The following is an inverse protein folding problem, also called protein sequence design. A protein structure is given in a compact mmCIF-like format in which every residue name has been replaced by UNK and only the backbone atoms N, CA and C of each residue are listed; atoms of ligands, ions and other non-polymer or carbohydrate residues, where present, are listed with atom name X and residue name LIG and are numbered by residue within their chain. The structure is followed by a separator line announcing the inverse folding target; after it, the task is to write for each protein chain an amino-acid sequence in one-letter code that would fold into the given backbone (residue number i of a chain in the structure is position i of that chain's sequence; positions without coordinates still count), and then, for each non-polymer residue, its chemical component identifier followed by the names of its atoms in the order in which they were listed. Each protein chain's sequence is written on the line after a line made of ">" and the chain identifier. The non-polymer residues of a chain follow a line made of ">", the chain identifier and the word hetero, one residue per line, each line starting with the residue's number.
data_IF_567634416864
#
_entry.id   IF_567634416864
#
_cell.length_a   1.000
_cell.length_b   1.000
_cell.length_c   1.000
_cell.angle_alpha   90.00
_cell.angle_beta   90.00
_cell.angle_gamma   90.00
#
_symmetry.space_group_name_H-M   'P 1'
#
loop_
_entity.id
_entity.type
_entity.pdbx_description
1 polymer ?
#
# COMPACT_ATOMS: atom_id res chain seq x y z
N UNK A 1 -4.86 15.39 25.27
CA UNK A 1 -4.91 14.54 23.57
C UNK A 1 -5.92 15.31 22.62
N UNK A 2 -5.49 16.03 21.81
CA UNK A 2 -6.32 16.28 20.71
C UNK A 2 -6.46 15.27 19.88
N UNK A 3 -8.03 14.96 19.66
CA UNK A 3 -8.59 14.23 19.28
C UNK A 3 -7.83 12.99 17.97
N UNK A 4 -7.92 12.32 17.63
CA UNK A 4 -7.68 12.03 16.20
C UNK A 4 -8.66 12.17 14.90
N UNK A 5 -7.84 12.49 13.91
CA UNK A 5 -8.80 12.72 12.95
C UNK A 5 -9.68 12.09 12.35
N UNK A 6 -11.05 12.10 12.78
CA UNK A 6 -12.45 11.14 12.73
C UNK A 6 -12.44 11.54 11.32
N UNK A 7 -12.23 10.41 9.88
CA UNK A 7 -12.44 10.26 8.38
C UNK A 7 -13.57 9.57 8.55
N UNK A 8 -14.47 9.76 7.30
CA UNK A 8 -15.47 9.40 7.15
C UNK A 8 -15.63 9.51 5.49
N UNK A 9 -15.62 7.91 4.71
CA UNK A 9 -16.05 7.93 3.29
C UNK A 9 -17.01 7.59 3.30
N UNK A 10 -18.35 7.88 2.10
CA UNK A 10 -19.13 7.31 1.57
C UNK A 10 -18.89 6.84 -0.24
N UNK A 11 -19.34 5.72 -0.22
CA UNK A 11 -19.61 5.22 -1.53
C UNK A 11 -20.65 4.75 -1.80
N UNK A 12 -20.71 5.16 -3.32
CA UNK A 12 -21.98 4.83 -4.36
C UNK A 12 -22.41 3.21 -3.95
N UNK A 13 -22.10 2.69 -3.68
CA UNK A 13 -22.31 0.78 -3.43
C UNK A 13 -21.13 0.12 -2.56
N UNK A 14 -21.01 -0.69 -1.61
CA UNK A 14 -20.21 -1.11 -1.15
C UNK A 14 -19.45 -1.96 -2.29
N UNK A 15 -17.96 -1.53 -2.37
CA UNK A 15 -16.78 -1.67 -2.93
C UNK A 15 -16.80 -1.17 -3.92
N UNK A 16 -17.30 -0.16 -4.31
CA UNK A 16 -17.30 1.05 -5.47
C UNK A 16 -16.26 1.98 -4.82
N UNK A 17 -15.30 3.09 -5.63
CA UNK A 17 -14.40 4.27 -5.61
C UNK A 17 -15.34 5.08 -4.79
N UNK A 18 -14.89 5.72 -3.67
CA UNK A 18 -15.56 6.82 -2.69
C UNK A 18 -15.68 7.97 -3.29
N UNK A 19 -16.72 8.69 -3.17
CA UNK A 19 -17.59 9.58 -4.02
C UNK A 19 -17.24 10.65 -3.12
N UNK A 20 -17.14 10.84 -1.71
CA UNK A 20 -16.94 11.62 -0.24
C UNK A 20 -16.16 11.23 0.60
N UNK A 21 -14.89 12.02 1.49
CA UNK A 21 -14.72 12.14 2.60
C UNK A 21 -14.72 13.11 3.41
N UNK A 22 -14.81 12.54 4.53
CA UNK A 22 -15.28 13.85 5.50
C UNK A 22 -13.76 14.02 6.43
N UNK A 23 -13.01 14.40 6.73
CA UNK A 23 -11.90 14.82 7.66
C UNK A 23 -12.08 15.63 8.86
N UNK A 24 -11.35 15.60 9.76
CA UNK A 24 -11.17 16.51 11.04
C UNK A 24 -10.33 16.32 11.71
N UNK A 25 -8.97 17.57 11.86
CA UNK A 25 -7.93 17.67 12.86
C UNK A 25 -8.19 18.02 13.63
N UNK A 26 -7.99 17.45 14.67
CA UNK A 26 -8.38 17.78 16.29
C UNK A 26 -9.93 19.06 16.32
N UNK A 27 -9.54 19.77 16.81
CA UNK A 27 -11.10 20.80 16.83
C UNK A 27 -10.64 21.90 15.40
N UNK A 28 -10.26 21.65 14.44
CA UNK A 28 -10.12 22.03 13.05
C UNK A 28 -11.95 21.87 12.86
N UNK A 29 -12.25 22.88 12.28
CA UNK A 29 -13.49 22.81 11.47
C UNK A 29 -13.55 21.49 10.24
N UNK A 30 -14.30 20.56 10.53
CA UNK A 30 -14.59 19.27 9.40
C UNK A 30 -14.33 19.77 8.36
N UNK A 31 -13.31 19.30 6.97
CA UNK A 31 -13.34 19.69 5.80
C UNK A 31 -13.60 18.12 5.07
N UNK A 32 -15.14 18.51 3.95
CA UNK A 32 -15.71 17.80 3.07
C UNK A 32 -15.00 17.91 1.71
N UNK A 33 -14.54 16.70 1.26
CA UNK A 33 -13.75 16.28 -0.03
C UNK A 33 -14.82 15.52 -0.96
N UNK A 34 -15.16 15.57 -2.77
CA UNK A 34 -15.68 15.08 -3.26
C UNK A 34 -14.80 14.85 -4.39
N UNK A 35 -15.34 13.46 -5.33
CA UNK A 35 -14.79 12.42 -6.23
C UNK A 35 -15.71 12.03 -6.95
N UNK A 36 -14.81 12.28 -8.58
CA UNK A 36 -16.31 12.19 -9.42
C UNK A 36 -15.18 11.12 -10.41
N UNK A 37 -15.56 9.59 -10.88
CA UNK A 37 -15.13 8.82 -11.83
C UNK A 37 -15.43 8.38 -12.98
N UNK A 38 -14.88 8.20 -14.25
CA UNK A 38 -15.59 8.09 -15.28
C UNK A 38 -15.79 6.13 -15.37
N UNK A 39 -16.49 5.78 -16.52
CA UNK A 39 -16.77 4.41 -16.22
C UNK A 39 -15.74 3.19 -16.12
N UNK A 40 -14.62 3.89 -16.25
CA UNK A 40 -13.44 2.91 -16.14
C UNK A 40 -13.10 2.76 -14.40
N UNK A 41 -13.44 3.68 -13.78
CA UNK A 41 -13.32 3.97 -12.43
C UNK A 41 -11.82 4.83 -12.16
N UNK A 42 -11.06 5.56 -13.39
CA UNK A 42 -10.59 6.46 -13.32
C UNK A 42 -11.14 7.86 -12.89
N UNK A 43 -10.20 8.54 -11.95
CA UNK A 43 -10.55 10.00 -11.46
C UNK A 43 -10.20 10.93 -12.20
N UNK A 44 -11.97 11.84 -12.61
CA UNK A 44 -11.37 13.03 -13.29
C UNK A 44 -12.03 14.10 -12.77
N UNK A 45 -13.00 13.86 -11.49
CA UNK A 45 -12.62 15.56 -10.59
C UNK A 45 -12.43 15.22 -9.30
N UNK A 46 -12.31 16.09 -8.39
CA UNK A 46 -12.05 16.50 -6.82
C UNK A 46 -12.13 17.43 -6.42
N UNK A 47 -12.60 17.66 -5.37
CA UNK A 47 -12.71 18.81 -4.72
C UNK A 47 -12.69 18.59 -2.97
N UNK A 48 -11.11 19.18 -3.05
CA UNK A 48 -10.44 19.18 -1.71
C UNK A 48 -10.60 20.17 -0.78
N UNK A 49 -12.18 20.11 0.03
CA UNK A 49 -12.03 21.80 0.81
C UNK A 49 -13.08 22.07 -0.19
N UNK A 50 -12.39 23.63 -0.83
CA UNK A 50 -12.32 24.27 -1.94
C UNK A 50 -12.09 24.79 -2.74
N UNK A 51 -10.91 23.53 -3.03
CA UNK A 51 -9.85 23.64 -4.05
C UNK A 51 -10.20 22.25 -4.87
N UNK A 52 -10.76 23.17 -6.08
CA UNK A 52 -10.82 21.89 -7.90
C UNK A 52 -10.07 21.17 -8.54
N UNK A 53 -10.06 20.11 -8.42
CA UNK A 53 -8.95 19.17 -9.46
C UNK A 53 -9.94 18.73 -10.65
N UNK A 54 -9.37 18.78 -11.70
CA UNK A 54 -9.91 18.08 -12.98
C UNK A 54 -9.11 17.27 -13.90
N UNK A 55 -8.91 16.33 -14.26
CA UNK A 55 -8.27 15.31 -15.12
C UNK A 55 -8.72 14.86 -16.59
N UNK A 56 -8.59 13.98 -17.22
CA UNK A 56 -8.75 13.72 -18.65
C UNK A 56 -7.62 12.47 -19.29
N UNK A 57 -8.19 11.47 -19.51
CA UNK A 57 -7.20 10.05 -19.84
C UNK A 57 -7.72 9.76 -21.16
N UNK A 58 -6.78 9.42 -21.77
CA UNK A 58 -6.76 8.62 -23.40
C UNK A 58 -7.42 6.97 -22.63
N UNK A 59 -7.69 6.39 -24.13
CA UNK A 59 -8.20 4.72 -23.72
C UNK A 59 -7.08 4.07 -22.98
N UNK A 60 -6.07 4.19 -22.90
CA UNK A 60 -5.14 3.12 -22.43
C UNK A 60 -4.89 3.96 -20.60
N UNK A 61 -5.26 4.92 -20.77
CA UNK A 61 -5.30 5.45 -18.92
C UNK A 61 -3.65 6.39 -19.10
N UNK A 62 -3.68 7.15 -20.31
CA UNK A 62 -3.06 8.31 -20.09
C UNK A 62 -3.42 9.54 -19.97
N UNK A 63 -2.91 9.96 -18.59
CA UNK A 63 -3.31 11.41 -18.60
C UNK A 63 -3.43 12.19 -19.88
N UNK A 64 -4.48 12.99 -20.32
CA UNK A 64 -4.53 14.30 -20.97
C UNK A 64 -4.17 15.48 -20.81
N UNK A 65 -5.17 15.48 -19.71
CA UNK A 65 -5.20 16.81 -19.23
C UNK A 65 -5.20 16.83 -17.38
N UNK A 66 -4.21 17.70 -16.93
CA UNK A 66 -4.34 17.68 -15.41
C UNK A 66 -4.50 19.11 -15.22
N UNK A 67 -6.12 19.60 -14.36
CA UNK A 67 -6.15 20.97 -13.86
C UNK A 67 -6.00 20.60 -11.97
N UNK A 68 -4.87 21.74 -11.74
CA UNK A 68 -4.69 21.93 -10.07
C UNK A 68 -4.61 23.15 -9.06
N UNK A 69 -4.77 23.35 -8.75
CA UNK A 69 -4.81 24.65 -8.24
C UNK A 69 -4.40 25.75 -8.56
N UNK A 70 -3.55 25.60 -8.77
CA UNK A 70 -1.71 26.19 -9.26
C UNK A 70 -1.56 25.65 -10.86
N UNK A 71 -1.89 24.89 -11.28
CA UNK A 71 -1.19 24.76 -12.57
C UNK A 71 -2.30 24.31 -13.55
N UNK A 72 -2.39 24.40 -14.45
CA UNK A 72 -3.31 23.54 -15.70
C UNK A 72 -1.85 22.91 -16.73
N UNK A 73 -2.10 21.47 -16.63
CA UNK A 73 -1.31 20.68 -17.84
C UNK A 73 -1.91 19.87 -18.79
N UNK A 74 -1.02 20.07 -19.84
CA UNK A 74 -1.93 18.87 -21.13
C UNK A 74 -0.84 18.21 -21.70
N UNK A 75 -0.55 16.86 -21.73
CA UNK A 75 -0.11 15.98 -21.73
C UNK A 75 0.05 15.16 -23.41
N UNK A 76 0.89 15.03 -24.24
CA UNK A 76 1.31 14.07 -25.32
C UNK A 76 1.67 12.88 -24.74
N UNK A 77 0.73 12.17 -25.56
CA UNK A 77 1.80 10.45 -25.74
C UNK A 77 1.79 9.90 -26.53
N UNK A 78 3.22 9.05 -26.73
CA UNK A 78 3.33 8.29 -27.78
C UNK A 78 2.61 6.61 -27.80
N UNK A 79 2.95 6.00 -28.63
CA UNK A 79 2.18 4.34 -28.82
C UNK A 79 3.27 3.52 -27.69
N UNK A 80 4.07 3.78 -27.18
CA UNK A 80 4.45 3.08 -25.96
C UNK A 80 4.42 3.67 -24.59
N UNK A 81 2.89 4.23 -24.78
CA UNK A 81 2.65 5.14 -22.97
C UNK A 81 3.41 6.11 -22.78
N UNK A 82 4.47 7.04 -23.30
CA UNK A 82 5.48 7.84 -22.59
C UNK A 82 4.95 9.11 -23.46
N UNK A 83 4.66 9.57 -22.38
CA UNK A 83 4.91 11.47 -22.38
C UNK A 83 5.91 11.92 -23.76
N UNK A 84 5.19 12.67 -24.49
CA UNK A 84 6.35 13.60 -25.62
C UNK A 84 6.70 14.55 -25.75
N UNK A 85 5.37 15.19 -24.57
CA UNK A 85 5.30 16.69 -24.61
C UNK A 85 4.52 16.99 -23.05
N UNK A 86 4.39 17.91 -22.55
CA UNK A 86 4.16 18.65 -21.07
C UNK A 86 3.84 19.56 -21.11
N UNK A 87 2.72 20.32 -21.42
CA UNK A 87 2.65 21.82 -21.53
C UNK A 87 2.28 22.27 -20.33
N UNK A 88 2.34 23.22 -20.10
CA UNK A 88 2.22 24.08 -18.64
C UNK A 88 1.71 25.46 -19.10
N UNK A 89 0.34 26.08 -18.26
CA UNK A 89 0.24 27.34 -19.22
C UNK A 89 1.14 28.62 -18.49
N UNK A 90 1.62 29.26 -20.04
CA UNK A 90 2.59 30.50 -19.45
C UNK A 90 4.47 29.92 -19.40
N UNK A 91 4.62 28.66 -19.68
CA UNK A 91 5.71 28.14 -19.51
C UNK A 91 6.38 27.72 -20.98
N UNK A 92 7.27 27.65 -21.54
CA UNK A 92 7.88 26.35 -22.86
C UNK A 92 7.19 25.22 -22.44
N UNK A 93 7.02 24.00 -23.27
CA UNK A 93 6.48 23.16 -23.11
C UNK A 93 8.04 22.25 -22.62
N UNK A 94 7.91 21.25 -21.32
CA UNK A 94 8.24 20.37 -21.33
C UNK A 94 8.66 18.59 -21.82
N UNK A 95 9.84 18.41 -23.00
CA UNK A 95 9.81 16.96 -23.25
C UNK A 95 10.83 16.10 -22.08
N UNK A 96 9.75 15.04 -22.25
CA UNK A 96 10.92 14.18 -21.50
C UNK A 96 11.08 13.26 -22.04
N UNK A 97 12.25 12.69 -21.88
CA UNK A 97 13.53 11.92 -22.58
C UNK A 97 13.16 10.39 -21.60
N UNK A 98 13.84 9.28 -22.91
CA UNK A 98 13.48 8.04 -22.09
C UNK A 98 14.72 7.46 -22.82
N UNK A 99 15.54 6.59 -22.32
CA UNK A 99 16.38 5.40 -22.52
C UNK A 99 15.67 4.27 -23.55
N UNK A 100 16.58 3.46 -23.67
CA UNK A 100 15.76 2.52 -24.92
C UNK A 100 14.93 1.09 -24.11
N UNK A 101 14.76 1.15 -22.63
CA UNK A 101 14.39 0.42 -21.63
C UNK A 101 13.04 1.15 -21.62
N UNK A 102 12.77 2.24 -21.74
CA UNK A 102 11.54 2.95 -21.13
C UNK A 102 12.19 3.29 -20.17
N UNK A 103 12.67 3.80 -19.66
CA UNK A 103 12.90 4.93 -18.07
C UNK A 103 13.23 6.10 -18.61
N UNK A 104 12.27 6.59 -17.90
CA UNK A 104 12.60 8.46 -18.28
C UNK A 104 13.82 9.14 -17.26
N UNK A 105 15.00 9.77 -18.40
CA UNK A 105 16.10 9.81 -18.35
C UNK A 105 15.94 11.75 -17.90
N UNK A 106 14.80 12.32 -18.03
CA UNK A 106 14.52 13.39 -17.67
C UNK A 106 13.73 13.81 -17.41
N UNK A 107 13.00 14.10 -16.06
CA UNK A 107 12.28 14.23 -15.30
C UNK A 107 11.97 15.78 -14.99
N UNK A 108 10.53 16.27 -14.85
CA UNK A 108 10.11 17.60 -14.14
C UNK A 108 9.20 17.17 -13.05
N UNK A 109 9.65 17.68 -11.61
CA UNK A 109 9.23 17.05 -10.40
C UNK A 109 8.67 19.15 -9.99
N UNK A 110 8.48 18.72 -8.87
CA UNK A 110 7.86 20.08 -7.96
C UNK A 110 9.25 20.65 -7.75
N UNK A 111 10.31 19.68 -7.66
CA UNK A 111 11.81 20.71 -7.23
C UNK A 111 12.28 20.77 -8.29
N UNK A 112 11.94 20.69 -9.43
CA UNK A 112 12.41 20.97 -10.39
C UNK A 112 12.59 20.05 -11.91
N UNK A 113 13.73 20.14 -12.44
CA UNK A 113 14.12 18.98 -13.75
C UNK A 113 15.52 18.64 -13.08
N UNK A 114 15.29 17.39 -13.30
CA UNK A 114 15.91 16.04 -13.00
C UNK A 114 16.63 15.33 -14.33
N UNK A 115 18.42 15.13 -14.18
CA UNK A 115 18.29 14.23 -15.24
C UNK A 115 18.22 12.64 -14.88
N UNK A 116 18.10 11.70 -14.61
CA UNK A 116 18.02 10.20 -14.37
C UNK A 116 19.03 9.29 -14.78
N UNK A 117 19.49 8.53 -14.25
CA UNK A 117 20.79 7.39 -15.07
C UNK A 117 19.99 6.34 -14.23
N UNK A 118 20.16 5.50 -14.94
CA UNK A 118 19.55 3.75 -14.45
C UNK A 118 20.33 2.84 -14.83
N UNK A 119 20.18 1.59 -13.60
CA UNK A 119 21.35 0.28 -14.00
C UNK A 119 20.58 -0.67 -14.81
N UNK A 120 21.20 -1.45 -14.75
CA UNK A 120 20.77 -3.18 -16.01
C UNK A 120 19.42 -3.72 -15.35
N UNK A 121 18.89 -3.70 -13.77
CA UNK A 121 18.06 -3.62 -13.38
C UNK A 121 16.76 -2.74 -13.53
N UNK A 122 16.96 -1.75 -14.71
CA UNK A 122 15.93 -0.53 -14.24
C UNK A 122 15.11 0.42 -13.02
N UNK A 123 16.50 0.11 -11.94
CA UNK A 123 16.63 1.13 -10.98
C UNK A 123 17.58 2.88 -11.20
N UNK A 124 17.05 3.69 -10.71
CA UNK A 124 17.49 4.44 -10.85
C UNK A 124 18.90 5.09 -9.73
N UNK A 125 19.96 5.18 -10.74
CA UNK A 125 21.47 5.25 -9.32
C UNK A 125 21.91 7.02 -9.45
N UNK A 126 21.35 7.76 -10.22
CA UNK A 126 21.84 8.93 -10.21
C UNK A 126 20.40 9.58 -10.46
N UNK A 127 20.45 10.93 -9.90
CA UNK A 127 19.36 12.37 -10.60
C UNK A 127 20.43 13.48 -10.15
N UNK A 128 20.39 13.97 -11.11
CA UNK A 128 21.54 15.43 -11.32
C UNK A 128 20.40 16.37 -11.59
N UNK A 129 20.12 17.58 -10.55
CA UNK A 129 19.72 19.00 -11.20
C UNK A 129 20.08 19.69 -12.23
N UNK A 130 18.56 20.12 -12.73
CA UNK A 130 19.41 20.78 -14.29
C UNK A 130 20.36 21.70 -14.45
N UNK A 131 20.93 22.12 -13.10
CA UNK A 131 22.05 23.40 -12.98
C UNK A 131 23.38 22.49 -12.53
N UNK A 132 23.20 21.45 -12.41
CA UNK A 132 24.35 20.63 -12.24
C UNK A 132 24.51 20.22 -10.75
N UNK A 133 23.80 21.55 -9.83
CA UNK A 133 24.73 21.49 -8.44
C UNK A 133 24.32 20.53 -7.07
N UNK A 134 23.42 20.00 -7.92
CA UNK A 134 22.64 18.69 -7.06
C UNK A 134 22.79 17.37 -7.26
N UNK A 135 23.35 16.41 -7.29
CA UNK A 135 23.90 14.91 -7.47
C UNK A 135 23.28 14.65 -6.10
N UNK A 136 22.41 13.33 -6.67
CA UNK A 136 21.57 12.51 -5.55
C UNK A 136 22.06 11.04 -6.28
N UNK A 137 22.99 10.01 -5.21
CA UNK A 137 23.12 8.96 -5.59
C UNK A 137 22.18 7.85 -5.03
N UNK A 138 21.80 7.20 -5.42
CA UNK A 138 21.33 5.18 -4.55
C UNK A 138 21.98 4.11 -5.09
N UNK A 139 21.98 3.23 -3.91
CA UNK A 139 22.61 1.87 -4.28
C UNK A 139 21.72 1.48 -3.69
N UNK A 140 21.20 0.14 -4.89
CA UNK A 140 20.69 -1.14 -4.30
C UNK A 140 21.09 -2.38 -3.60
N UNK A 141 20.95 -3.24 -2.96
CA UNK A 141 21.03 -4.41 -2.69
C UNK A 141 20.87 -5.50 -3.53
N UNK A 142 21.06 -6.98 -3.46
CA UNK A 142 20.39 -7.55 -4.23
C UNK A 142 19.14 -8.30 -4.27
N UNK A 143 18.20 -7.88 -3.52
CA UNK A 143 17.12 -7.72 -3.22
C UNK A 143 16.19 -6.24 -4.17
N UNK A 144 16.74 -5.46 -4.82
CA UNK A 144 16.34 -4.21 -5.21
C UNK A 144 15.93 -3.29 -4.12
N UNK A 145 16.45 -3.12 -2.70
CA UNK A 145 16.12 -2.29 -2.09
C UNK A 145 17.32 -1.50 -1.55
N UNK A 146 16.46 0.15 -2.29
CA UNK A 146 17.42 1.17 -1.71
C UNK A 146 18.51 1.26 -0.64
N UNK A 147 19.44 0.89 -0.75
CA UNK A 147 20.34 0.80 1.09
C UNK A 147 20.77 2.12 1.24
N UNK A 148 21.08 2.97 0.27
CA UNK A 148 22.18 4.24 0.22
C UNK A 148 21.37 5.24 -0.19
N UNK A 149 21.54 6.55 -0.05
CA UNK A 149 21.60 7.70 -0.64
C UNK A 149 22.44 8.76 -0.36
N UNK A 150 23.16 9.46 -1.30
CA UNK A 150 24.25 10.37 -1.11
C UNK A 150 23.85 11.56 -1.97
N UNK A 151 23.87 12.55 -1.15
CA UNK A 151 23.53 14.27 -1.76
C UNK A 151 24.49 14.87 -2.08
N UNK A 152 25.25 15.31 -3.15
CA UNK A 152 25.93 16.10 -3.45
C UNK A 152 25.58 17.75 -4.08
N UNK A 153 26.14 18.46 -3.01
CA UNK A 153 25.40 20.14 -3.41
C UNK A 153 26.69 20.58 -3.39
N UNK A 154 26.79 21.48 -4.50
CA UNK A 154 28.10 22.59 -5.23
C UNK A 154 29.60 21.40 -5.15
N UNK A 155 29.43 20.31 -5.50
CA UNK A 155 30.93 19.54 -5.14
C UNK A 155 31.06 18.88 -3.65
N UNK A 156 30.38 19.47 -2.91
CA UNK A 156 30.38 18.82 -1.15
C UNK A 156 29.06 17.66 -1.12
N UNK A 157 29.65 17.08 -0.07
CA UNK A 157 28.71 15.69 0.65
C UNK A 157 27.82 16.62 1.06
N UNK A 158 26.64 17.15 1.56
CA UNK A 158 25.71 17.31 1.80
C UNK A 158 24.89 16.17 3.04
N UNK A 159 24.79 15.36 2.51
CA UNK A 159 23.91 14.15 3.29
C UNK A 159 24.42 12.80 2.56
N UNK A 160 24.27 11.69 3.90
CA UNK A 160 24.91 10.16 2.82
C UNK A 160 24.23 9.06 3.84
N UNK A 161 23.16 8.70 3.70
CA UNK A 161 22.49 7.69 4.65
C UNK A 161 22.70 6.44 4.10
N UNK A 162 22.60 5.77 4.95
CA UNK A 162 22.59 4.26 5.04
C UNK A 162 21.25 3.57 5.30
N UNK A 163 20.28 2.72 4.78
CA UNK A 163 18.98 2.03 5.06
C UNK A 163 19.45 0.76 5.80
N UNK A 164 18.64 0.74 6.76
CA UNK A 164 18.40 -1.22 7.34
C UNK A 164 16.90 -1.54 6.90
N UNK A 165 16.86 -2.57 6.11
CA UNK A 165 15.72 -3.10 6.28
C UNK A 165 15.25 -4.69 7.00
N UNK A 166 13.86 -4.54 7.67
CA UNK A 166 12.85 -5.69 7.46
C UNK A 166 12.06 -6.05 6.77
N UNK A 167 12.37 -7.51 5.85
CA UNK A 167 11.80 -7.58 4.26
C UNK A 167 11.95 -6.32 3.69
N UNK A 168 11.12 -5.91 3.01
CA UNK A 168 10.99 -4.58 2.30
C UNK A 168 10.83 -3.23 3.06
N UNK A 169 10.25 -3.24 4.58
CA UNK A 169 9.80 -2.18 5.10
C UNK A 169 11.49 -1.52 5.69
N UNK A 170 11.35 -0.32 5.30
CA UNK A 170 12.89 0.50 5.98
C UNK A 170 12.77 0.84 7.56
N UNK A 171 13.90 -0.03 8.47
CA UNK A 171 13.45 0.16 9.84
C UNK A 171 13.91 1.18 10.15
N UNK A 172 15.53 1.42 10.03
CA UNK A 172 16.68 2.56 10.74
C UNK A 172 17.00 3.38 9.11
N UNK A 173 17.41 4.17 9.13
CA UNK A 173 18.84 5.19 8.82
C UNK A 173 19.67 5.56 9.57
N UNK A 174 20.68 5.46 9.08
CA UNK A 174 21.71 5.96 9.60
C UNK A 174 23.35 7.12 8.89
N UNK A 175 23.67 7.94 9.60
CA UNK A 175 24.60 9.03 8.82
C UNK A 175 26.07 8.49 8.62
N UNK A 176 26.58 8.34 7.81
CA UNK A 176 27.60 7.95 6.80
C UNK A 176 28.63 8.75 7.23
N UNK A 177 28.01 10.12 7.48
CA UNK A 177 29.31 11.43 7.41
C UNK A 177 29.52 11.35 8.93
N UNK A 178 28.76 10.90 10.15
CA UNK A 178 29.03 10.84 11.22
C UNK A 178 29.08 9.69 11.97
N UNK A 179 29.69 8.56 11.93
CA UNK A 179 30.55 7.24 12.62
C UNK A 179 29.10 6.49 12.85
N UNK A 180 27.87 6.76 11.29
CA UNK A 180 26.91 5.54 11.11
C UNK A 180 25.96 5.59 12.66
N UNK A 181 25.63 7.17 13.25
CA UNK A 181 24.83 7.22 14.18
C UNK A 181 23.57 7.12 13.61
N UNK A 182 22.15 6.56 14.29
CA UNK A 182 21.16 6.24 14.07
C UNK A 182 19.84 8.05 13.87
N UNK A 183 19.89 7.81 12.56
CA UNK A 183 19.57 9.32 12.08
C UNK A 183 17.67 9.08 12.91
N UNK A 184 17.28 8.20 12.30
CA UNK A 184 15.98 7.41 12.96
C UNK A 184 15.72 5.80 12.77
N UNK A 185 14.29 5.74 13.69
CA UNK A 185 14.34 4.12 13.42
C UNK A 185 12.51 4.48 13.51
N UNK A 186 12.05 3.48 12.14
CA UNK A 186 10.66 3.45 12.04
C UNK A 186 9.95 2.26 12.57
N UNK A 187 8.68 2.01 13.24
CA UNK A 187 8.09 1.25 13.81
C UNK A 187 7.13 0.98 12.85
N UNK A 188 6.49 -0.02 12.21
CA UNK A 188 5.62 -0.51 10.86
C UNK A 188 4.79 -1.62 11.99
N UNK A 189 3.31 -1.05 11.81
CA UNK A 189 2.59 -2.33 11.72
C UNK A 189 2.55 -3.60 11.80
N UNK A 190 2.79 -4.82 12.93
CA UNK A 190 3.17 -5.88 12.87
C UNK A 190 2.28 -7.02 12.29
N UNK A 191 0.83 -6.38 12.08
CA UNK A 191 -0.68 -7.58 11.64
C UNK A 191 -0.73 -6.80 10.05
N UNK A 192 0.15 -5.85 9.55
CA UNK A 192 0.32 -5.93 8.19
C UNK A 192 1.75 -5.84 8.06
N UNK A 193 2.27 -7.43 7.75
CA UNK A 193 3.65 -7.17 7.56
C UNK A 193 3.97 -7.41 5.74
N UNK A 194 3.40 -6.90 4.97
CA UNK A 194 3.82 -6.58 3.73
C UNK A 194 3.03 -5.12 3.51
N UNK A 195 2.24 -4.58 4.67
CA UNK A 195 1.77 -3.44 4.05
C UNK A 195 2.29 -1.88 4.35
N UNK A 196 2.55 -0.95 4.25
CA UNK A 196 3.43 0.20 4.55
C UNK A 196 2.57 0.79 5.67
N UNK A 197 1.83 0.30 6.34
CA UNK A 197 1.08 1.14 7.83
C UNK A 197 1.95 1.62 8.85
N UNK A 198 2.68 3.02 9.01
CA UNK A 198 3.65 3.07 9.96
C UNK A 198 2.73 3.57 11.39
N UNK A 199 3.72 3.19 12.02
CA UNK A 199 3.17 3.11 13.65
C UNK A 199 3.89 4.62 14.32
N UNK A 200 5.35 4.38 14.53
CA UNK A 200 5.90 5.51 15.14
C UNK A 200 7.54 5.49 14.19
N UNK A 201 7.64 6.95 15.06
CA UNK A 201 8.64 7.52 14.60
C UNK A 201 9.88 8.11 15.70
N UNK A 202 10.95 7.10 15.93
CA UNK A 202 12.22 7.91 16.89
C UNK A 202 13.18 7.97 16.42
N UNK A 203 13.39 10.10 16.64
CA UNK A 203 14.50 10.51 15.65
C UNK A 203 15.18 11.50 17.38
N UNK A 204 16.71 11.07 17.27
CA UNK A 204 17.41 11.33 18.41
C UNK A 204 16.49 10.90 19.31
N UNK A 205 16.32 11.54 20.60
CA UNK A 205 15.76 10.91 22.01
C UNK A 205 14.38 11.14 21.85
N UNK A 206 13.77 11.75 20.46
CA UNK A 206 11.90 11.91 20.70
C UNK A 206 11.20 10.95 19.87
N UNK A 207 10.05 10.44 20.36
CA UNK A 207 8.84 9.89 19.73
C UNK A 207 8.25 10.52 19.61
N UNK A 208 7.49 9.72 17.73
CA UNK A 208 6.42 10.30 17.36
C UNK A 208 5.69 9.27 17.36
N UNK A 209 4.67 9.49 16.89
CA UNK A 209 3.30 8.42 16.57
C UNK A 209 2.81 9.04 15.21
N UNK A 210 2.33 8.04 14.50
CA UNK A 210 1.84 8.51 12.87
C UNK A 210 0.67 8.48 13.09
N UNK A 211 -0.21 9.44 12.31
CA UNK A 211 -2.05 9.58 11.97
C UNK A 211 -1.79 9.39 10.52
N UNK A 212 -2.74 8.08 10.22
CA UNK A 212 -2.88 7.85 8.41
C UNK A 212 -4.36 7.79 8.22
N UNK A 213 -4.82 8.22 7.12
CA UNK A 213 -5.69 7.96 6.46
C UNK A 213 -6.27 6.50 6.18
N UNK A 214 -7.17 6.25 5.16
CA UNK A 214 -7.43 5.24 4.72
C UNK A 214 -6.47 4.73 3.67
N UNK A 215 -6.19 5.37 3.00
CA UNK A 215 -4.87 5.14 1.65
C UNK A 215 -3.31 5.00 2.53
N UNK A 216 -3.45 4.90 3.83
CA UNK A 216 -2.42 5.10 4.62
C UNK A 216 -1.57 5.68 4.30
N UNK A 217 -2.16 7.36 3.64
CA UNK A 217 -1.09 8.81 3.64
C UNK A 217 -0.98 8.97 4.80
N UNK A 218 0.12 9.60 5.72
CA UNK A 218 0.55 10.20 6.96
C UNK A 218 -0.29 11.62 6.66
N UNK A 219 -1.02 11.94 7.76
CA UNK A 219 -1.95 12.52 7.83
C UNK A 219 -1.64 14.00 9.01
N UNK A 220 -1.39 13.01 10.03
CA UNK A 220 -0.49 14.13 11.16
C UNK A 220 0.79 13.32 11.44
N UNK A 221 1.74 13.65 12.44
CA UNK A 221 2.91 13.47 13.01
C UNK A 221 2.68 13.75 14.36
N UNK A 222 2.16 12.96 15.74
CA UNK A 222 2.27 13.44 16.79
C UNK A 222 3.48 13.53 17.94
N UNK A 223 3.58 14.58 18.62
CA UNK A 223 4.77 14.02 19.91
C UNK A 223 3.96 13.32 20.76
N UNK A 224 5.33 13.11 21.75
CA UNK A 224 5.26 12.20 22.54
C UNK A 224 3.81 12.69 24.02
N UNK A 225 3.42 13.86 23.68
CA UNK A 225 2.18 14.96 24.47
C UNK A 225 1.37 14.78 23.51
N UNK A 226 1.14 14.10 22.37
CA UNK A 226 -0.39 14.35 21.51
C UNK A 226 -0.66 15.31 20.85
N UNK A 227 0.66 16.32 20.60
CA UNK A 227 0.82 17.41 20.11
C UNK A 227 1.33 17.32 18.58
N UNK A 228 0.62 17.77 17.40
CA UNK A 228 0.74 18.13 16.09
C UNK A 228 2.22 18.15 15.64
N UNK A 229 3.60 18.16 15.83
CA UNK A 229 4.87 18.25 15.39
C UNK A 229 5.06 18.23 13.50
N UNK A 230 3.86 17.50 12.95
CA UNK A 230 4.19 18.10 11.36
C UNK A 230 2.58 17.29 11.03
N UNK A 231 2.19 17.94 10.30
CA UNK A 231 0.50 17.53 9.19
C UNK A 231 1.17 17.90 7.65
N UNK A 232 0.35 16.73 7.01
CA UNK A 232 0.30 16.34 5.32
C UNK A 232 -0.95 16.68 4.83
N UNK A 233 -1.17 17.49 3.80
CA UNK A 233 -2.40 17.70 3.33
C UNK A 233 -1.49 16.96 2.13
N UNK A 234 -2.75 16.15 1.07
CA UNK A 234 -2.33 15.76 -0.79
C UNK A 234 -3.00 16.10 -1.45
N UNK A 235 -3.20 16.26 -2.53
CA UNK A 235 -3.63 16.84 -3.99
C UNK A 235 -4.13 15.10 -4.09
N UNK A 236 -4.80 15.20 -4.89
CA UNK A 236 -5.78 14.22 -5.63
C UNK A 236 -4.11 12.81 -5.66
N UNK A 237 -3.08 13.04 -6.77
CA UNK A 237 -1.98 12.31 -6.54
C UNK A 237 -1.11 12.72 -6.25
N UNK A 238 -1.54 12.52 -4.52
CA UNK A 238 -0.23 12.62 -3.66
C UNK A 238 0.93 13.73 -4.11
N UNK A 239 0.76 15.24 -4.61
CA UNK A 239 1.43 16.17 -4.31
C UNK A 239 1.41 16.75 -3.27
N UNK A 240 1.97 17.10 -2.09
CA UNK A 240 2.24 17.15 -0.54
C UNK A 240 2.33 18.88 -0.59
N UNK A 241 1.85 19.26 0.37
CA UNK A 241 2.14 20.47 1.30
C UNK A 241 1.97 19.97 2.54
N UNK A 242 2.98 20.33 3.13
CA UNK A 242 3.28 20.32 4.92
C UNK A 242 3.67 21.06 5.46
N UNK A 243 3.37 21.08 7.00
CA UNK A 243 3.23 22.15 7.92
C UNK A 243 4.03 21.28 9.38
N UNK A 244 4.56 22.44 10.23
CA UNK A 244 5.25 22.20 11.27
C UNK A 244 6.54 22.04 10.81
N UNK A 245 7.69 21.76 11.90
CA UNK A 245 9.09 21.48 12.05
C UNK A 245 10.16 20.25 11.43
N UNK A 246 9.03 18.80 12.08
CA UNK A 246 9.29 17.97 11.89
C UNK A 246 9.51 17.41 10.56
N UNK A 247 11.14 17.59 10.06
CA UNK A 247 11.21 16.82 8.25
C UNK A 247 11.44 15.02 8.86
N UNK A 248 10.38 14.22 8.27
CA UNK A 248 10.58 12.44 8.22
C UNK A 248 9.58 12.58 6.96
N UNK A 249 10.53 11.23 6.41
CA UNK A 249 10.25 10.33 5.21
C UNK A 249 8.89 9.76 4.62
N UNK A 250 8.25 9.35 5.78
CA UNK A 250 6.98 8.69 5.20
C UNK A 250 5.60 9.89 5.23
N UNK A 251 5.27 9.59 3.99
CA UNK A 251 3.97 10.19 3.77
C UNK A 251 2.88 9.95 2.82
N UNK A 252 3.37 10.28 1.25
CA UNK A 252 2.05 9.69 0.58
C UNK A 252 2.39 7.81 0.71
N UNK A 253 0.92 7.42 0.82
CA UNK A 253 0.56 5.40 0.71
C UNK A 253 1.68 5.07 2.05
N UNK A 254 1.80 5.63 2.89
CA UNK A 254 2.57 5.16 4.06
C UNK A 254 4.42 4.96 2.68
N UNK A 255 4.47 5.44 1.69
CA UNK A 255 5.98 5.41 1.48
C UNK A 255 6.91 6.52 1.62
N UNK A 256 8.29 6.16 1.45
CA UNK A 256 9.23 7.28 1.55
C UNK A 256 9.52 8.23 0.29
N UNK A 257 9.00 9.42 0.71
CA UNK A 257 8.64 10.34 0.28
C UNK A 257 10.28 11.07 0.36
N UNK A 258 11.19 11.38 -1.19
CA UNK A 258 12.05 12.01 -0.84
C UNK A 258 12.00 13.67 -1.77
N UNK A 259 12.54 14.75 -0.67
CA UNK A 259 12.28 15.99 -0.64
C UNK A 259 13.10 16.82 -1.40
N UNK A 260 14.51 15.85 -1.69
CA UNK A 260 15.41 16.66 -2.69
C UNK A 260 14.48 16.73 -4.07
N UNK A 261 14.00 15.83 -4.61
CA UNK A 261 13.93 15.77 -6.03
C UNK A 261 12.12 15.11 -6.04
N UNK A 262 11.62 15.20 -4.83
CA UNK A 262 9.97 15.17 -4.84
C UNK A 262 9.40 14.30 -5.88
N UNK A 263 9.76 13.17 -5.49
CA UNK A 263 9.57 11.71 -5.86
C UNK A 263 9.10 10.79 -4.39
N UNK A 264 8.30 9.77 -4.86
CA UNK A 264 8.16 8.90 -4.02
C UNK A 264 8.80 7.96 -4.01
N UNK A 265 9.22 7.02 -3.46
CA UNK A 265 9.92 5.45 -3.16
C UNK A 265 9.37 4.71 -2.81
N UNK A 266 9.07 3.47 -4.08
CA UNK A 266 8.05 2.50 -4.06
C UNK A 266 8.89 1.37 -4.14
N UNK A 267 10.09 1.12 -3.39
CA UNK A 267 10.70 0.00 -3.51
C UNK A 267 11.05 -0.84 -4.68
N UNK A 268 10.33 -1.05 -5.83
CA UNK A 268 10.88 -1.37 -7.26
C UNK A 268 10.60 0.02 -8.29
N UNK A 269 9.71 0.93 -7.64
CA UNK A 269 9.61 1.97 -8.84
C UNK A 269 9.95 3.58 -8.12
N UNK A 270 10.08 4.34 -9.34
CA UNK A 270 9.87 5.60 -8.17
C UNK A 270 8.45 6.24 -9.04
N UNK A 271 7.41 7.03 -7.94
CA UNK A 271 6.23 7.71 -8.63
C UNK A 271 6.72 9.19 -8.64
N UNK A 272 5.72 10.06 -9.61
CA UNK A 272 5.81 11.07 -9.60
C UNK A 272 4.61 11.67 -9.30
N UNK A 273 4.36 12.49 -8.51
CA UNK A 273 3.38 12.98 -8.09
C UNK A 273 2.48 13.86 -8.93
N UNK A 274 3.43 14.41 -9.84
CA UNK A 274 2.98 16.08 -10.11
C UNK A 274 2.49 15.61 -12.06
N UNK A 275 3.28 14.39 -12.38
CA UNK A 275 2.57 13.79 -13.38
C UNK A 275 1.74 12.66 -13.10
N UNK A 276 1.64 11.96 -12.27
CA UNK A 276 0.43 10.80 -11.97
C UNK A 276 0.91 9.99 -11.87
N UNK A 277 2.25 9.39 -12.47
CA UNK A 277 2.82 8.53 -12.91
C UNK A 277 3.75 7.79 -12.46
N UNK A 278 4.17 6.86 -12.54
CA UNK A 278 5.69 5.71 -12.22
C UNK A 278 6.65 6.45 -13.35
N UNK A 279 8.20 6.52 -13.11
CA UNK A 279 9.18 7.30 -14.02
C UNK A 279 9.67 6.54 -14.78
N UNK A 280 9.38 4.64 -14.66
CA UNK A 280 9.79 3.90 -15.47
C UNK A 280 8.88 2.98 -15.74
N UNK A 281 8.56 1.80 -16.49
CA UNK A 281 7.70 0.89 -16.78
C UNK A 281 8.04 -0.09 -15.55
N UNK A 282 6.76 -1.00 -15.80
CA UNK A 282 6.22 -1.84 -14.79
C UNK A 282 7.29 -2.93 -14.83
N UNK A 283 8.06 -3.50 -13.76
CA UNK A 283 8.84 -4.51 -13.75
C UNK A 283 8.40 -6.16 -14.00
N UNK A 284 6.58 -5.68 -13.71
CA UNK A 284 5.96 -7.72 -13.95
C UNK A 284 5.65 -7.26 -15.80
N UNK A 285 5.38 -6.01 -16.49
CA UNK A 285 5.04 -5.59 -17.88
C UNK A 285 3.43 -6.07 -17.10
N UNK A 286 2.92 -6.32 -18.32
CA UNK A 286 1.56 -6.53 -18.91
C UNK A 286 0.64 -7.15 -17.47
N UNK A 287 1.37 -7.28 -16.42
CA UNK A 287 0.69 -8.08 -15.60
C UNK A 287 -0.06 -7.17 -14.31
N UNK A 288 0.75 -5.74 -14.24
CA UNK A 288 0.09 -4.74 -13.87
C UNK A 288 -0.27 -3.63 -14.55
N UNK A 289 -0.83 -4.62 -15.95
CA UNK A 289 -2.07 -3.71 -16.63
C UNK A 289 -1.01 -3.05 -17.83
N UNK A 290 -1.84 -2.95 -18.86
CA UNK A 290 -2.18 -2.30 -20.11
C UNK A 290 -0.66 -1.09 -20.47
N UNK A 291 -1.19 -0.26 -19.84
CA UNK A 291 -0.40 1.17 -19.16
C UNK A 291 0.87 0.62 -17.96
N UNK A 292 2.62 0.70 -18.64
CA UNK A 292 3.08 0.15 -17.79
C UNK A 292 3.16 1.57 -17.07
N UNK A 293 2.74 2.24 -17.17
CA UNK A 293 3.96 4.01 -16.23
C UNK A 293 2.27 4.34 -15.62
N UNK A 294 1.18 3.74 -16.01
CA UNK A 294 -0.31 4.17 -14.93
C UNK A 294 0.55 3.76 -13.44
N UNK A 295 -0.08 5.16 -12.33
CA UNK A 295 -0.24 4.75 -11.04
C UNK A 295 -1.64 4.11 -10.80
N UNK A 296 -1.76 3.29 -9.85
CA UNK A 296 -3.05 2.71 -9.25
C UNK A 296 -4.67 2.96 -10.52
N UNK A 297 -3.95 2.47 -11.54
CA UNK A 297 -4.88 2.95 -12.47
C UNK A 297 -5.82 3.99 -12.39
N UNK A 298 -4.74 5.20 -12.51
CA UNK A 298 -5.88 6.68 -12.24
C UNK A 298 -6.91 6.50 -11.05
N UNK A 299 -7.03 5.48 -9.96
CA UNK A 299 -7.86 5.55 -9.29
C UNK A 299 -7.02 5.60 -7.56
N UNK A 300 -6.95 6.76 -7.48
CA UNK A 300 -5.59 7.01 -5.98
C UNK A 300 -6.78 6.99 -5.00
N UNK A 301 -7.89 7.49 -4.86
CA UNK A 301 -8.66 7.50 -3.65
C UNK A 301 -8.95 5.92 -3.31
N UNK A 302 -8.83 4.47 -3.45
CA UNK A 302 -9.49 3.46 -3.23
C UNK A 302 -8.33 2.60 -3.73
N UNK A 303 -7.09 3.04 -3.99
CA UNK A 303 -6.44 1.84 -4.39
C UNK A 303 -4.78 2.18 -3.65
N UNK A 304 -3.95 1.35 -3.47
CA UNK A 304 -2.98 1.56 -2.90
C UNK A 304 -1.67 0.69 -3.71
N UNK A 305 -0.16 0.78 -3.69
CA UNK A 305 0.57 -0.25 -4.46
C UNK A 305 1.51 -0.27 -3.09
N UNK A 306 1.89 -1.37 -2.90
CA UNK A 306 2.93 -1.30 -1.52
C UNK A 306 4.49 -1.64 -2.04
N UNK A 307 4.43 -2.03 -3.03
CA UNK A 307 5.86 -2.32 -3.60
C UNK A 307 6.21 -1.45 -5.00
N UNK A 308 5.33 -0.70 -5.40
CA UNK A 308 5.23 0.21 -6.88
C UNK A 308 5.28 -1.52 -8.04
N UNK A 309 4.79 -2.09 -7.99
CA UNK A 309 4.29 -3.70 -8.70
C UNK A 309 2.96 -3.72 -9.18
N UNK A 310 1.66 -3.26 -8.21
CA UNK A 310 0.88 -3.53 -8.49
C UNK A 310 -0.13 -2.93 -7.61
N UNK A 311 -1.31 -2.15 -8.07
CA UNK A 311 -2.41 -1.86 -7.73
C UNK A 311 -3.26 -2.75 -6.52
N UNK A 312 -3.32 -2.27 -5.43
CA UNK A 312 -4.13 -2.92 -4.69
C UNK A 312 -5.81 -2.68 -4.13
N UNK A 313 -6.83 -2.43 -4.08
CA UNK A 313 -7.87 -2.10 -3.32
C UNK A 313 -7.60 -1.77 -1.69
N UNK A 314 -7.73 -0.37 -1.86
CA UNK A 314 -7.87 -0.53 -0.14
C UNK A 314 -8.97 -1.46 0.67
N UNK A 315 -10.22 -1.11 0.54
CA UNK A 315 -10.95 -1.81 1.02
C UNK A 315 -10.87 -3.46 0.93
N UNK A 316 -10.38 -3.96 -0.82
CA UNK A 316 -10.92 -5.02 -1.28
C UNK A 316 -9.22 -5.79 -0.46
N UNK A 317 -8.74 -5.34 -0.31
CA UNK A 317 -7.30 -5.98 0.54
C UNK A 317 -7.55 -6.33 1.97
N UNK A 318 -8.05 -5.76 2.63
CA UNK A 318 -8.23 -5.87 3.94
C UNK A 318 -9.70 -6.74 3.90
N UNK A 319 -10.29 -6.83 3.31
CA UNK A 319 -11.32 -7.88 3.15
C UNK A 319 -11.02 -8.78 2.68
N UNK A 320 -10.35 -9.23 1.64
CA UNK A 320 -9.62 -10.48 1.14
C UNK A 320 -8.87 -11.68 1.97
N UNK A 321 -8.13 -10.81 2.68
CA UNK A 321 -7.28 -10.86 3.86
C UNK A 321 -7.90 -11.07 5.12
N UNK A 322 -8.72 -10.50 5.89
CA UNK A 322 -9.89 -11.12 6.58
C UNK A 322 -10.60 -12.35 6.27
N UNK A 323 -11.15 -12.00 5.13
CA UNK A 323 -12.11 -13.74 4.78
C UNK A 323 -11.42 -14.94 4.61
N UNK A 324 -10.06 -14.66 4.04
CA UNK A 324 -9.00 -15.86 4.16
C UNK A 324 -8.31 -16.01 5.32
N UNK A 325 -8.27 -15.22 6.29
CA UNK A 325 -7.68 -15.06 8.14
C UNK A 325 -9.04 -15.75 8.39
N UNK A 326 -10.23 -16.07 7.64
CA UNK A 326 -11.62 -16.68 8.78
C UNK A 326 -12.15 -15.65 9.16
N UNK A 327 -11.57 -14.45 9.39
CA UNK A 327 -12.56 -12.81 10.11
C UNK A 327 -13.38 -12.28 9.47
N UNK A 328 -14.50 -13.51 9.14
CA UNK A 328 -15.45 -12.39 8.61
C UNK A 328 -16.41 -11.83 9.55
N UNK A 329 -16.65 -12.04 10.70
CA UNK A 329 -17.08 -11.14 11.68
C UNK A 329 -15.98 -9.80 12.15
N UNK A 330 -15.19 -9.68 12.15
CA UNK A 330 -14.45 -8.35 12.02
C UNK A 330 -14.30 -7.62 10.76
N UNK A 331 -13.93 -8.39 9.55
CA UNK A 331 -14.23 -7.68 8.64
C UNK A 331 -15.75 -6.77 7.73
N UNK A 332 -17.17 -7.94 8.25
CA UNK A 332 -18.42 -7.54 8.80
C UNK A 332 -18.61 -5.65 9.29
N UNK A 333 -17.96 -6.06 10.77
CA UNK A 333 -17.71 -4.76 11.58
C UNK A 333 -17.54 -3.27 10.59
N UNK A 334 -16.11 -3.70 10.14
CA UNK A 334 -14.91 -3.13 9.62
C UNK A 334 -15.82 -2.69 8.27
N UNK A 335 -16.64 -2.91 7.82
CA UNK A 335 -17.39 -2.49 6.28
C UNK A 335 -19.23 -2.36 6.90
N UNK A 336 -19.65 -1.77 8.31
CA UNK A 336 -20.19 -1.50 8.58
C UNK A 336 -21.59 -2.58 8.57
N UNK A 337 -21.40 -3.90 8.21
CA UNK A 337 -22.72 -4.85 8.61
C UNK A 337 -22.71 -5.20 10.05
N UNK A 338 -23.86 -5.19 10.18
CA UNK A 338 -24.50 -5.81 11.64
C UNK A 338 -24.11 -7.57 12.14
N UNK A 339 -24.20 -8.00 10.99
CA UNK A 339 -23.24 -9.56 10.97
C UNK A 339 -23.00 -9.75 10.34
N UNK A 340 -21.88 -10.84 10.25
CA UNK A 340 -20.97 -12.11 8.55
C UNK A 340 -21.85 -12.41 7.89
N UNK A 341 -23.03 -12.72 8.07
CA UNK A 341 -24.16 -13.30 7.63
C UNK A 341 -24.58 -12.07 6.70
N UNK A 342 -24.98 -10.63 7.10
CA UNK A 342 -24.81 -9.67 5.88
C UNK A 342 -23.86 -9.21 4.89
N UNK A 343 -22.76 -9.08 5.73
CA UNK A 343 -21.89 -8.88 4.42
C UNK A 343 -21.29 -10.17 3.50
N UNK A 344 -21.69 -11.80 3.89
CA UNK A 344 -21.82 -12.52 2.90
C UNK A 344 -22.87 -12.58 1.47
N UNK A 345 -24.27 -12.14 2.40
CA UNK A 345 -25.19 -11.81 1.48
C UNK A 345 -25.06 -10.47 0.38
N UNK A 346 -24.25 -9.36 1.06
CA UNK A 346 -24.03 -8.62 0.22
C UNK A 346 -22.61 -8.69 -1.40
N UNK A 347 -22.06 -9.19 -0.51
CA UNK A 347 -20.84 -9.79 -1.52
C UNK A 347 -21.42 -11.16 -2.71
N UNK A 348 -22.45 -11.92 -1.98
CA UNK A 348 -23.05 -12.06 -3.17
C UNK A 348 -24.36 -11.95 -3.72
N UNK A 349 -24.86 -10.41 -3.51
CA UNK A 349 -25.78 -9.92 -4.38
C UNK A 349 -24.62 -9.33 -5.40
N UNK A 350 -23.56 -8.63 -5.31
CA UNK A 350 -22.43 -7.68 -5.92
C UNK A 350 -22.10 -8.57 -6.61
N UNK A 351 -22.08 -9.75 -7.14
CA UNK A 351 -21.70 -11.30 -8.24
C UNK A 351 -20.76 -11.80 -7.79
N UNK A 352 -20.25 -11.58 -6.19
CA UNK A 352 -19.07 -12.61 -5.59
C UNK A 352 -19.31 -13.81 -5.81
N UNK A 353 -18.68 -15.48 -6.17
CA UNK A 353 -18.84 -16.47 -4.99
C UNK A 353 -17.63 -16.59 -4.25
N UNK A 354 -18.54 -17.12 -3.29
CA UNK A 354 -17.89 -17.56 -1.63
C UNK A 354 -17.63 -19.06 -1.72
N UNK A 355 -16.19 -19.73 -1.67
CA UNK A 355 -16.10 -21.07 -1.62
C UNK A 355 -15.37 -20.86 -0.10
N UNK A 356 -15.45 -21.98 0.77
CA UNK A 356 -14.37 -22.69 1.86
C UNK A 356 -13.36 -23.49 1.22
N UNK A 357 -12.01 -22.63 1.23
CA UNK A 357 -10.55 -23.59 1.11
C UNK A 357 -10.77 -24.69 1.65
N UNK A 358 -10.01 -26.29 0.86
CA UNK A 358 -9.83 -27.40 1.27
C UNK A 358 -9.40 -27.18 3.09
N UNK A 359 -9.38 -28.11 3.48
CA UNK A 359 -8.92 -28.45 4.66
C UNK A 359 -8.01 -29.71 4.39
N UNK A 360 -6.84 -29.55 5.03
CA UNK A 360 -5.67 -30.26 4.71
C UNK A 360 -5.22 -30.79 6.33
N UNK A 361 -5.53 -32.50 6.80
CA UNK A 361 -5.85 -33.31 5.12
C UNK A 361 -7.63 -33.30 4.91
N UNK A 362 -7.96 -33.65 3.83
CA UNK A 362 -9.52 -33.45 2.93
C UNK A 362 -10.37 -33.81 4.25
N UNK A 363 -11.62 -32.88 4.10
CA UNK A 363 -12.62 -33.28 4.72
C UNK A 363 -13.32 -34.71 4.15
N UNK A 364 -13.28 -35.79 5.83
CA UNK A 364 -13.66 -37.09 5.60
C UNK A 364 -12.37 -37.79 6.10
N UNK A 365 -11.81 -36.90 6.07
CA UNK A 365 -10.35 -38.22 6.62
C UNK A 365 -10.29 -38.35 7.92
N UNK A 366 -9.66 -39.32 8.30
CA UNK A 366 -9.51 -40.06 9.75
C UNK A 366 -8.47 -39.67 10.02
N UNK A 367 -8.34 -39.54 11.36
CA UNK A 367 -6.77 -39.71 12.03
C UNK A 367 -7.43 -40.35 13.47
N UNK A 368 -5.84 -41.21 14.22
CA UNK A 368 -6.10 -41.73 15.16
C UNK A 368 -5.18 -41.49 15.73
N UNK A 369 -5.70 -40.86 17.21
CA UNK A 369 -5.01 -40.55 18.53
C UNK A 369 -4.77 -41.74 19.53
N UNK A 370 -4.12 -42.01 19.45
CA UNK A 370 -3.25 -43.30 20.67
C UNK A 370 -3.00 -42.31 21.87
N UNK A 371 -3.91 -43.11 23.13
CA UNK A 371 -3.92 -42.89 24.89
C UNK A 371 -2.60 -44.26 25.23
N UNK A 372 -1.50 -44.42 25.51
CA UNK A 372 -0.86 -45.58 25.85
C UNK A 372 -1.17 -45.39 27.32
N UNK A 373 -0.94 -44.48 27.75
CA UNK A 373 -1.04 -44.35 29.29
C UNK A 373 -1.76 -43.94 30.10
N UNK A 374 -3.02 -44.24 30.14
CA UNK A 374 -4.07 -44.00 31.06
C UNK A 374 -5.37 -44.91 30.00
N UNK A 375 -5.99 -45.22 31.15
CA UNK A 375 -7.58 -45.66 31.16
C UNK A 375 -8.83 -44.74 30.75
N UNK A 376 -9.16 -44.77 29.88
CA UNK A 376 -10.86 -44.29 29.91
C UNK A 376 -11.90 -45.42 30.41
N UNK A 377 -12.74 -45.46 31.21
CA UNK A 377 -14.09 -46.56 31.39
C UNK A 377 -13.43 -48.09 31.35
N UNK A 378 -12.48 -48.19 31.93
CA UNK A 378 -12.04 -50.01 32.21
C UNK A 378 -11.00 -50.58 30.59
N UNK A 379 -10.48 -49.32 29.63
CA UNK A 379 -10.24 -49.68 28.50
C UNK A 379 -8.82 -49.51 28.50
N UNK A 380 -7.77 -50.69 27.84
CA UNK A 380 -6.34 -50.31 28.12
C UNK A 380 -5.98 -50.52 26.82
N UNK A 381 -4.90 -49.68 26.85
CA UNK A 381 -4.95 -48.67 25.81
C UNK A 381 -6.04 -48.75 24.89
N UNK A 382 -6.29 -47.43 24.21
CA UNK A 382 -7.58 -47.21 23.19
C UNK A 382 -6.78 -46.32 22.75
N UNK A 383 -7.84 -45.78 21.13
CA UNK A 383 -7.79 -45.46 20.49
C UNK A 383 -9.06 -43.87 20.22
N UNK A 384 -8.78 -42.99 20.06
CA UNK A 384 -10.02 -42.19 19.34
C UNK A 384 -9.31 -41.71 17.68
N UNK A 385 -11.00 -42.21 17.07
CA UNK A 385 -10.98 -41.64 16.58
C UNK A 385 -11.58 -40.54 15.83
N UNK A 386 -10.84 -39.41 15.03
CA UNK A 386 -11.39 -37.99 14.58
C UNK A 386 -11.62 -38.57 13.06
N UNK A 387 -12.44 -37.72 12.69
CA UNK A 387 -12.95 -37.17 11.40
C UNK A 387 -12.85 -36.05 10.96
N UNK A 388 -11.90 -35.90 9.94
CA UNK A 388 -11.89 -33.85 9.61
C UNK A 388 -13.24 -33.50 8.95
N UNK A 389 -13.69 -32.34 9.80
CA UNK A 389 -14.84 -31.68 9.07
C UNK A 389 -14.51 -30.41 8.88
N UNK A 390 -15.27 -29.58 8.13
CA UNK A 390 -15.68 -28.40 7.52
C UNK A 390 -16.57 -27.65 8.05
N UNK A 391 -16.95 -26.33 8.22
CA UNK A 391 -18.43 -25.86 9.09
C UNK A 391 -18.94 -25.47 7.80
N UNK A 392 -20.59 -26.10 7.56
CA UNK A 392 -21.25 -26.07 6.33
C UNK A 392 -21.44 -24.49 5.79
N UNK A 393 -21.49 -23.82 7.21
CA UNK A 393 -21.55 -22.30 7.36
C UNK A 393 -20.47 -21.57 5.90
N UNK A 394 -20.65 -21.22 5.32
CA UNK A 394 -19.47 -20.43 4.15
C UNK A 394 -19.19 -19.21 4.88
N UNK A 395 -19.75 -18.25 6.04
CA UNK A 395 -19.23 -17.33 7.15
C UNK A 395 -18.42 -18.05 8.27
N UNK A 396 -19.00 -19.39 8.53
CA UNK A 396 -17.04 -19.69 9.15
C UNK A 396 -16.87 -21.65 8.30
N UNK A 397 -15.59 -21.27 7.38
CA UNK A 397 -14.99 -21.99 6.77
C UNK A 397 -13.80 -22.64 7.76
N UNK A 398 -13.96 -23.12 8.89
CA UNK A 398 -13.26 -23.67 9.85
C UNK A 398 -13.03 -25.12 9.77
N UNK A 399 -11.37 -25.65 9.45
CA UNK A 399 -11.24 -27.15 9.59
C UNK A 399 -11.40 -27.63 11.36
N UNK A 400 -12.18 -28.53 11.37
CA UNK A 400 -11.75 -29.00 12.57
C UNK A 400 -12.30 -30.62 12.88
N UNK A 401 -11.39 -31.14 13.86
CA UNK A 401 -11.93 -32.88 14.09
C UNK A 401 -13.08 -32.60 14.69
N UNK A 402 -13.56 -33.83 14.26
CA UNK A 402 -15.19 -34.46 15.35
C UNK A 402 -14.49 -35.52 15.27
N UNK A 403 -14.34 -35.92 16.71
CA UNK A 403 -14.76 -37.41 17.50
C UNK A 403 -15.36 -37.96 17.42
N UNK A 404 -15.40 -39.05 16.18
CA UNK A 404 -16.66 -40.09 15.81
C UNK A 404 -16.32 -41.20 16.81
N UNK A 405 -15.22 -42.21 17.33
CA UNK A 405 -15.06 -43.50 17.92
C UNK A 405 -14.32 -43.41 18.63
N UNK A 406 -14.01 -44.65 19.75
CA UNK A 406 -12.99 -44.79 20.83
C UNK A 406 -13.24 -46.43 19.94
N UNK A 407 -11.97 -46.74 19.76
CA UNK A 407 -11.96 -47.96 19.51
C UNK A 407 -10.17 -48.66 19.66
N UNK A 408 -9.95 -49.83 19.35
CA UNK A 408 -8.76 -50.70 19.79
C UNK A 408 -7.74 -51.11 18.47
N UNK A 409 -8.81 -50.76 17.21
CA UNK A 409 -8.31 -51.17 15.86
C UNK A 409 -7.30 -50.60 15.60
N UNK A 410 -6.43 -51.59 14.77
CA UNK A 410 -4.96 -50.70 14.75
C UNK A 410 -4.82 -50.55 13.24
N UNK A 411 -5.99 -50.56 12.28
CA UNK A 411 -5.88 -50.15 10.67
C UNK A 411 -6.10 -48.89 10.48
N UNK A 412 -6.20 -47.93 11.33
CA UNK A 412 -6.19 -46.00 10.58
C UNK A 412 -4.57 -45.60 10.56
N UNK A 413 -4.44 -45.21 9.56
CA UNK A 413 -3.73 -44.32 9.29
C UNK A 413 -3.60 -43.64 10.77
N UNK A 414 -1.99 -43.22 11.49
CA UNK A 414 -1.63 -41.86 12.41
C UNK A 414 -1.28 -40.82 11.62
N UNK A 415 -2.07 -39.92 12.26
CA UNK A 415 -2.17 -38.35 11.57
C UNK A 415 -1.13 -37.49 12.52
N UNK A 416 -0.65 -36.99 12.07
CA UNK A 416 0.34 -36.01 13.51
C UNK A 416 -0.02 -34.40 13.18
N UNK A 417 -0.99 -34.17 14.16
CA UNK A 417 -1.12 -32.66 13.82
C UNK A 417 -3.08 -32.68 13.46
N UNK A 418 -2.97 -31.14 14.32
CA UNK A 418 -4.49 -30.78 13.96
C UNK A 418 -4.89 -30.76 12.36
N UNK A 419 -6.45 -30.38 11.96
CA UNK A 419 -6.65 -30.09 10.08
C UNK A 419 -5.90 -28.74 9.75
N UNK A 420 -5.53 -28.35 9.31
CA UNK A 420 -5.07 -26.84 8.53
C UNK A 420 -5.95 -26.57 7.62
N UNK A 421 -5.85 -24.91 7.15
CA UNK A 421 -6.65 -24.99 5.98
C UNK A 421 -7.96 -23.98 6.70
N UNK A 422 -8.94 -23.99 5.90
CA UNK A 422 -10.10 -23.38 5.84
C UNK A 422 -10.22 -21.65 5.94
N UNK A 423 -11.19 -21.36 6.00
CA UNK A 423 -10.75 -19.36 5.16
C UNK A 423 -11.80 -19.86 4.25
N UNK A 424 -11.87 -18.17 3.57
CA UNK A 424 -12.99 -18.13 2.30
C UNK A 424 -12.52 -17.45 1.22
N UNK A 425 -12.40 -18.61 0.16
CA UNK A 425 -12.01 -18.06 -1.46
C UNK A 425 -12.87 -17.10 -2.02
N UNK A 426 -12.54 -15.75 -2.55
CA UNK A 426 -13.89 -15.40 -2.90
C UNK A 426 -13.59 -15.53 -4.71
N UNK A 427 -14.51 -15.25 -5.27
CA UNK A 427 -14.27 -15.81 -6.76
C UNK A 427 -14.97 -14.56 -7.39
N UNK A 428 -14.98 -13.95 -7.89
CA UNK A 428 -15.82 -12.91 -9.03
C UNK A 428 -16.54 -13.70 -10.08
#
# INVERSE_FOLDING_TARGET
>A
MEELTLLYQSYNAPLECPVTRTQQRGTEPARSDSFSYNGRNELTAATLGAAPYGYSYDNIGNRKTAREPAEELAYAANGLNQYTDIEESGEAPFVPTYDASGNQTLIKTSTGIWTAVYNAANRAVSFTSRNGNTIIECGYDYQGRRYMKKVTQNGTVASHERYLYRGYLQIAAQDMLDNRNVLRTLLWDPLEPVATRPLALVQGASLYCYGVDFNKNVTEVFDAQGTIAAAYDYSPYGAVTGTGSLGQPVQWSGEMHDEDFALVYYNYRFYNPRDGRWINRDPITEQGGWNLYAFLGNSTQDKFDTFGLQALDSLSNTVIQGLAAGKISEVATLLGYSTAAALVAALTEGGYKLKCKACNPPVGSQRQQCHRNHTHNGWNPHYHIFTVNQSPIVADCRCFDKRTTISNNHNYPEYTGRPTGGGIEVIK
#
